data_IF_383508927766
#
_entry.id   IF_383508927766
#
_cell.length_a   1.000
_cell.length_b   1.000
_cell.length_c   1.000
_cell.angle_alpha   90.00
_cell.angle_beta   90.00
_cell.angle_gamma   90.00
#
_symmetry.space_group_name_H-M   'P 1'
#
loop_
_entity.id
_entity.type
_entity.pdbx_description
1 polymer ?
#
# COMPACT_ATOMS: atom_id res chain seq x y z
N UNK A 1 14.64 12.31 7.17
CA UNK A 1 13.06 11.86 8.42
C UNK A 1 12.90 10.67 7.51
N UNK A 2 13.64 9.52 7.94
CA UNK A 2 13.64 8.21 7.38
C UNK A 2 12.74 7.21 7.78
N UNK A 3 12.48 6.07 6.95
CA UNK A 3 11.19 5.06 7.36
C UNK A 3 11.40 5.22 8.34
N UNK A 4 10.23 4.28 9.41
CA UNK A 4 9.57 4.31 10.58
C UNK A 4 11.06 3.22 10.93
N UNK A 5 12.00 3.36 12.00
CA UNK A 5 13.25 2.54 12.76
C UNK A 5 12.42 1.50 13.23
N UNK A 6 13.57 0.41 13.02
CA UNK A 6 12.96 -0.91 13.46
C UNK A 6 12.44 -1.15 15.22
N UNK A 7 12.97 -0.32 15.82
CA UNK A 7 13.07 0.14 17.36
C UNK A 7 10.95 0.16 17.05
N UNK A 8 10.62 1.19 16.28
CA UNK A 8 9.38 2.14 16.21
C UNK A 8 8.26 0.70 16.04
N UNK A 9 8.75 0.03 15.30
CA UNK A 9 8.03 -1.38 14.72
C UNK A 9 7.61 -2.33 15.29
N UNK A 10 9.00 -2.67 16.02
CA UNK A 10 9.23 -3.56 17.27
C UNK A 10 8.09 -3.15 18.79
N UNK A 11 8.06 -1.91 18.93
CA UNK A 11 7.61 -1.57 20.13
C UNK A 11 5.94 -1.31 19.35
N UNK A 12 5.81 -1.03 18.30
CA UNK A 12 4.06 -1.00 17.79
C UNK A 12 3.46 -2.42 17.38
N UNK A 13 4.46 -3.81 17.54
CA UNK A 13 3.77 -4.77 17.20
C UNK A 13 4.17 -5.56 18.27
N UNK A 14 4.45 -4.90 19.58
CA UNK A 14 4.21 -5.97 20.79
C UNK A 14 2.80 -6.13 21.20
N UNK A 15 2.36 -6.83 21.74
CA UNK A 15 0.95 -7.26 22.31
C UNK A 15 0.22 -6.44 23.05
N UNK A 16 1.05 -5.50 24.17
CA UNK A 16 0.68 -4.68 24.71
C UNK A 16 0.69 -3.34 23.50
N UNK A 17 0.93 -3.01 22.63
CA UNK A 17 0.94 -2.21 21.95
C UNK A 17 -0.58 -2.14 21.37
N UNK A 18 -0.57 -3.57 20.39
CA UNK A 18 -1.72 -3.97 19.73
C UNK A 18 -2.98 -4.28 20.61
N UNK A 19 -2.69 -4.52 22.05
CA UNK A 19 -4.16 -4.74 22.79
C UNK A 19 -4.60 -3.15 23.16
N UNK A 20 -3.84 -2.16 23.67
CA UNK A 20 -3.80 -0.93 23.54
C UNK A 20 -4.95 -0.30 22.58
N UNK A 21 -4.20 -0.60 21.00
CA UNK A 21 -4.99 0.43 20.04
C UNK A 21 -6.12 -0.45 19.09
N UNK A 22 -6.06 -1.87 20.24
CA UNK A 22 -7.85 -2.38 19.70
C UNK A 22 -8.89 -2.20 21.00
N UNK A 23 -8.36 -1.35 21.90
CA UNK A 23 -9.12 -1.13 23.25
C UNK A 23 -9.21 0.68 23.42
N UNK A 24 -9.00 1.28 22.25
CA UNK A 24 -8.75 2.84 23.21
C UNK A 24 -8.81 3.49 21.23
N UNK A 25 -10.02 4.46 21.70
CA UNK A 25 -10.46 5.37 19.95
C UNK A 25 -9.35 6.65 19.90
N UNK A 26 -9.41 6.67 18.89
CA UNK A 26 -8.47 7.95 18.42
C UNK A 26 -9.29 9.10 19.36
N UNK A 27 -8.19 10.03 20.09
CA UNK A 27 -8.71 11.34 20.40
C UNK A 27 -9.46 11.92 19.85
N UNK A 28 -10.59 12.71 20.29
CA UNK A 28 -11.26 13.99 18.85
C UNK A 28 -10.78 15.14 19.76
N UNK A 29 -9.83 15.54 20.70
CA UNK A 29 -9.18 17.39 20.64
C UNK A 29 -7.83 16.95 21.67
N UNK A 30 -7.14 18.46 21.98
CA UNK A 30 -6.45 18.15 22.07
C UNK A 30 -5.90 17.69 23.86
N UNK A 31 -6.98 18.04 24.23
CA UNK A 31 -7.67 17.65 26.04
C UNK A 31 -7.75 16.09 25.94
N UNK A 32 -8.35 15.55 25.03
CA UNK A 32 -8.54 13.92 25.09
C UNK A 32 -6.75 13.27 24.55
N UNK A 33 -6.00 13.64 23.65
CA UNK A 33 -4.67 13.68 23.48
C UNK A 33 -3.77 14.00 24.62
N UNK A 34 -4.03 14.59 26.01
CA UNK A 34 -3.37 15.34 26.43
C UNK A 34 -3.93 13.79 28.24
N UNK A 35 -5.21 13.83 28.02
CA UNK A 35 -5.80 12.90 29.02
C UNK A 35 -5.36 11.39 29.01
N UNK A 36 -5.14 11.12 27.48
CA UNK A 36 -4.89 9.63 26.94
C UNK A 36 -3.28 9.48 27.20
N UNK A 37 -2.43 10.25 27.15
CA UNK A 37 -1.19 9.99 27.05
C UNK A 37 -0.91 10.17 28.64
N UNK A 38 -1.72 10.92 29.67
CA UNK A 38 -1.21 11.05 30.91
C UNK A 38 -2.13 9.73 31.11
N UNK A 39 -2.57 9.07 31.19
CA UNK A 39 -3.40 7.75 31.67
C UNK A 39 -2.34 6.49 31.47
N UNK A 40 -1.75 6.51 29.66
CA UNK A 40 -1.04 5.54 29.51
C UNK A 40 0.42 5.53 30.05
N UNK A 41 0.61 6.79 30.34
CA UNK A 41 1.62 6.72 31.59
C UNK A 41 2.15 6.63 32.97
N UNK A 42 0.50 7.15 33.82
CA UNK A 42 0.10 6.73 35.11
C UNK A 42 0.23 4.81 34.75
N UNK A 43 -0.41 4.35 33.72
CA UNK A 43 -0.49 2.92 33.81
C UNK A 43 1.14 2.34 33.49
N UNK A 44 1.87 3.03 33.61
CA UNK A 44 3.24 2.59 33.73
C UNK A 44 3.60 1.74 32.02
N UNK A 45 3.31 2.58 31.40
CA UNK A 45 3.50 2.14 29.71
C UNK A 45 5.06 3.20 29.40
N UNK A 46 6.08 2.49 28.86
CA UNK A 46 6.91 3.56 28.39
C UNK A 46 6.64 5.02 27.30
N UNK A 47 7.27 5.89 27.42
CA UNK A 47 7.60 6.57 26.16
C UNK A 47 7.32 6.38 24.99
N UNK A 48 8.01 5.42 24.41
CA UNK A 48 7.81 5.16 23.43
C UNK A 48 6.50 4.01 22.98
N UNK A 49 6.44 3.31 23.99
CA UNK A 49 5.16 2.49 24.09
C UNK A 49 3.98 3.64 23.55
N UNK A 50 3.77 4.33 24.36
CA UNK A 50 2.71 5.60 24.57
C UNK A 50 3.24 6.40 22.90
N UNK A 51 4.12 6.66 22.43
CA UNK A 51 4.12 7.29 21.48
C UNK A 51 3.67 6.64 20.02
N UNK A 52 4.21 5.64 20.22
CA UNK A 52 3.67 5.08 18.72
C UNK A 52 2.35 4.76 18.90
N UNK A 53 1.79 3.99 20.18
CA UNK A 53 0.17 3.72 20.27
C UNK A 53 -0.69 5.26 19.78
N UNK A 54 -0.40 7.02 20.40
CA UNK A 54 -0.56 7.62 20.24
C UNK A 54 -0.62 7.84 18.51
N UNK A 55 0.46 8.00 17.55
CA UNK A 55 1.00 8.31 15.92
C UNK A 55 0.26 7.10 15.49
N UNK A 56 0.06 5.86 15.97
CA UNK A 56 -1.36 4.61 15.27
C UNK A 56 -2.64 5.57 15.41
N UNK A 57 -2.69 5.84 16.31
CA UNK A 57 -3.97 6.27 16.83
C UNK A 57 -4.60 7.81 15.51
N UNK A 58 -3.62 8.63 15.81
CA UNK A 58 -4.01 9.13 14.86
C UNK A 58 -4.28 9.32 13.19
N UNK A 59 -2.95 7.90 12.95
CA UNK A 59 -2.94 7.88 11.69
C UNK A 59 -4.02 6.69 11.16
N UNK A 60 -4.69 6.42 12.06
CA UNK A 60 -6.21 5.31 11.91
C UNK A 60 -7.18 6.13 11.27
N UNK A 61 -7.60 7.11 12.37
CA UNK A 61 -8.36 8.23 12.00
C UNK A 61 -8.02 8.91 10.96
N UNK A 62 -6.98 9.45 10.62
CA UNK A 62 -7.11 9.75 8.89
C UNK A 62 -7.02 8.79 8.22
N UNK A 63 -7.02 7.66 7.90
CA UNK A 63 -7.10 6.46 7.32
C UNK A 63 -8.75 5.90 6.74
N UNK A 64 -9.53 6.53 8.05
CA UNK A 64 -10.86 6.92 7.92
C UNK A 64 -11.26 6.64 6.07
N UNK A 65 -10.78 8.11 5.56
CA UNK A 65 -10.75 8.72 4.67
C UNK A 65 -10.91 7.74 2.97
N UNK A 66 -9.78 6.73 3.44
CA UNK A 66 -8.99 6.00 2.21
C UNK A 66 -9.81 4.52 2.16
N UNK A 67 -9.68 3.79 3.92
CA UNK A 67 -10.17 2.38 4.03
C UNK A 67 -11.09 2.47 5.01
N UNK A 68 -11.51 3.27 5.36
CA UNK A 68 -13.24 2.79 6.16
C UNK A 68 -13.07 2.20 7.34
N UNK A 69 -13.96 1.33 6.93
CA UNK A 69 -14.18 0.25 8.30
C UNK A 69 -12.80 -0.57 8.66
N UNK A 70 -11.91 -0.71 7.32
CA UNK A 70 -10.21 -1.72 7.68
C UNK A 70 -9.48 -0.40 8.33
N UNK A 71 -9.56 1.05 8.60
CA UNK A 71 -8.63 2.03 8.98
C UNK A 71 -8.66 1.87 10.30
N UNK A 72 -9.46 1.40 11.11
CA UNK A 72 -8.98 1.22 12.73
C UNK A 72 -8.22 -0.19 12.77
N UNK A 73 -8.32 -1.14 12.22
CA UNK A 73 -7.23 -2.37 12.20
C UNK A 73 -6.34 -2.24 11.83
N UNK A 74 -5.94 -1.25 10.72
CA UNK A 74 -4.48 -0.80 10.62
C UNK A 74 -3.21 -0.51 11.08
N UNK A 75 -1.77 -0.56 10.41
CA UNK A 75 -1.22 -0.36 11.49
C UNK A 75 -0.62 0.16 9.84
N UNK A 76 -0.18 1.39 10.28
CA UNK A 76 0.32 2.13 9.18
C UNK A 76 1.35 3.27 9.09
N UNK A 77 2.38 3.17 7.89
CA UNK A 77 3.24 4.63 8.30
C UNK A 77 2.52 6.01 7.29
N UNK A 78 3.17 7.08 7.85
CA UNK A 78 2.75 8.00 7.42
C UNK A 78 2.78 8.42 5.91
N UNK A 79 3.91 8.03 5.44
CA UNK A 79 4.17 7.91 4.28
C UNK A 79 3.72 6.82 3.21
N UNK A 80 3.00 5.34 3.79
CA UNK A 80 2.60 4.88 3.71
C UNK A 80 0.61 5.29 3.49
N UNK A 81 0.13 5.89 4.57
CA UNK A 81 -0.95 6.47 4.30
C UNK A 81 -0.75 7.63 3.43
N UNK A 82 0.07 8.18 3.20
CA UNK A 82 0.14 9.68 2.06
C UNK A 82 -0.16 8.89 0.72
N UNK A 83 0.83 8.10 0.52
CA UNK A 83 0.80 7.20 -1.37
C UNK A 83 -0.03 6.21 -0.69
N UNK A 84 -1.06 5.58 -0.45
CA UNK A 84 -1.92 4.31 -0.31
C UNK A 84 -3.21 4.98 -1.53
N UNK A 85 -3.43 3.77 -2.44
CA UNK A 85 -4.50 3.69 -2.98
C UNK A 85 -5.68 4.03 -1.94
N UNK A 86 -6.85 4.39 -2.41
CA UNK A 86 -7.68 4.58 -1.60
C UNK A 86 -9.10 3.18 -1.88
N UNK A 87 -9.28 2.83 -0.95
CA UNK A 87 -10.13 1.76 -1.03
C UNK A 87 -10.71 1.06 -2.29
N UNK A 88 -11.64 2.05 -2.16
CA UNK A 88 -12.94 2.43 -3.80
C UNK A 88 -12.34 2.26 -5.17
N UNK A 89 -11.02 2.99 -4.98
CA UNK A 89 -10.09 2.98 -6.49
C UNK A 89 -9.01 1.70 -6.82
N UNK A 90 -8.65 0.92 -5.52
CA UNK A 90 -8.27 -0.53 -5.56
C UNK A 90 -9.01 -1.40 -5.85
N UNK A 91 -10.16 -1.11 -5.15
CA UNK A 91 -11.39 -2.58 -5.86
C UNK A 91 -11.97 -2.21 -6.94
N UNK A 92 -11.26 -1.00 -7.83
CA UNK A 92 -12.41 -1.00 -9.65
C UNK A 92 -10.62 -1.58 -10.13
N UNK A 93 -9.27 -1.41 -9.45
CA UNK A 93 -8.64 -2.26 -10.20
C UNK A 93 -8.38 -3.52 -9.99
N UNK A 94 -8.87 -4.22 -9.01
CA UNK A 94 -9.29 -5.46 -8.40
C UNK A 94 -10.42 -6.27 -9.48
N UNK A 95 -11.46 -5.23 -9.82
CA UNK A 95 -12.52 -5.29 -10.57
C UNK A 95 -11.96 -5.75 -11.91
N UNK A 96 -11.09 -5.08 -12.21
CA UNK A 96 -10.34 -5.22 -14.05
C UNK A 96 -9.37 -6.61 -13.70
N UNK A 97 -8.91 -6.80 -12.70
CA UNK A 97 -8.42 -8.12 -12.86
C UNK A 97 -9.34 -9.68 -13.27
N UNK A 98 -10.11 -9.20 -12.26
CA UNK A 98 -11.20 -10.21 -11.52
C UNK A 98 -12.36 -10.64 -13.38
N UNK A 99 -12.36 -9.63 -14.11
CA UNK A 99 -12.95 -9.55 -14.99
C UNK A 99 -12.44 -9.86 -16.19
N UNK A 100 -10.86 -9.92 -15.96
CA UNK A 100 -9.80 -10.26 -17.07
C UNK A 100 -9.90 -12.09 -16.96
N UNK A 101 -10.57 -12.44 -15.83
CA UNK A 101 -9.97 -14.15 -15.41
C UNK A 101 -8.84 -14.00 -15.00
N UNK A 102 -8.09 -12.86 -14.32
CA UNK A 102 -7.17 -13.17 -13.33
C UNK A 102 -6.94 -13.84 -12.13
N UNK A 103 -6.54 -14.96 -11.72
CA UNK A 103 -6.65 -15.43 -10.46
C UNK A 103 -5.35 -15.37 -9.32
N UNK A 104 -4.09 -15.04 -9.83
CA UNK A 104 -3.34 -14.81 -9.46
C UNK A 104 -2.47 -13.22 -9.79
N UNK A 105 -2.17 -12.92 -8.64
CA UNK A 105 -1.46 -11.28 -8.75
C UNK A 105 0.23 -11.26 -8.25
N UNK A 106 0.48 -10.60 -8.28
CA UNK A 106 2.16 -9.87 -7.46
C UNK A 106 1.44 -8.82 -7.57
N UNK A 107 1.45 -8.22 -6.53
CA UNK A 107 1.57 -6.75 -6.12
C UNK A 107 3.12 -5.87 -5.62
N UNK A 108 3.72 -5.86 -6.78
CA UNK A 108 4.94 -4.94 -6.92
C UNK A 108 5.00 -3.58 -5.74
N UNK A 109 6.22 -3.82 -4.98
CA UNK A 109 5.88 -2.10 -4.29
C UNK A 109 4.51 -1.94 -3.35
N UNK A 110 3.95 -2.78 -2.67
CA UNK A 110 2.58 -3.29 -2.39
C UNK A 110 2.32 -2.53 -1.14
N UNK A 111 3.58 -1.64 -0.37
CA UNK A 111 3.88 -0.83 0.73
C UNK A 111 2.91 -1.23 1.76
N UNK A 112 1.79 -0.48 2.25
CA UNK A 112 0.63 -1.07 3.49
C UNK A 112 -0.04 -1.67 3.03
N UNK A 113 -0.11 -2.59 1.82
CA UNK A 113 -0.95 -3.42 1.43
C UNK A 113 -2.36 -3.01 0.96
N UNK A 114 -2.27 -1.50 0.42
CA UNK A 114 -4.04 -1.64 0.28
C UNK A 114 -4.41 -1.99 -1.31
N UNK A 115 -3.50 -2.11 -2.35
CA UNK A 115 -4.16 -2.53 -3.49
C UNK A 115 -4.53 -4.36 -3.10
N UNK A 116 -3.37 -4.69 -2.17
CA UNK A 116 -3.30 -6.06 -1.94
C UNK A 116 -4.36 -6.75 -1.43
N UNK A 117 -5.06 -6.00 -0.38
CA UNK A 117 -6.48 -5.96 0.28
C UNK A 117 -7.72 -5.91 -0.75
N UNK A 118 -7.71 -5.31 -1.83
CA UNK A 118 -8.50 -5.65 -3.08
C UNK A 118 -8.74 -6.15 -3.81
N UNK A 119 -7.21 -6.95 -3.81
CA UNK A 119 -7.52 -7.71 -5.08
C UNK A 119 -7.44 -9.02 -4.21
N UNK A 120 -7.05 -9.20 -3.09
CA UNK A 120 -8.19 -10.85 -2.16
C UNK A 120 -9.39 -10.41 -1.85
N UNK A 121 -9.80 -9.01 -1.71
CA UNK A 121 -11.40 -8.82 -1.33
C UNK A 121 -12.06 -9.66 -3.09
N UNK A 122 -11.44 -9.36 -4.28
CA UNK A 122 -12.52 -10.16 -4.86
C UNK A 122 -12.05 -11.64 -5.49
N UNK A 123 -11.03 -12.34 -4.17
CA UNK A 123 -10.80 -13.54 -4.15
C UNK A 123 -9.62 -14.05 -5.08
N UNK A 124 -8.71 -13.49 -5.68
CA UNK A 124 -7.36 -13.26 -5.87
C UNK A 124 -5.98 -14.01 -5.31
N UNK A 125 -5.39 -14.71 -5.22
CA UNK A 125 -4.16 -15.02 -4.54
C UNK A 125 -3.22 -14.23 -4.96
N UNK A 126 -2.74 -13.53 -3.82
CA UNK A 126 -1.83 -12.09 -3.73
C UNK A 126 -0.71 -12.54 -3.36
N UNK A 127 0.54 -12.57 -4.16
CA UNK A 127 1.96 -12.29 -3.51
C UNK A 127 2.40 -10.90 -3.32
N UNK A 128 2.28 -10.24 -1.95
CA UNK A 128 2.49 -8.92 -2.23
C UNK A 128 4.09 -8.59 -1.77
N UNK A 129 4.77 -7.80 -2.35
CA UNK A 129 6.41 -7.65 -2.29
C UNK A 129 6.13 -6.20 -1.99
N UNK A 130 7.18 -6.38 -1.11
CA UNK A 130 7.69 -4.68 -0.30
C UNK A 130 9.32 -4.73 -0.32
N UNK A 131 10.16 -4.18 -0.42
CA UNK A 131 11.57 -4.07 -0.16
C UNK A 131 11.85 -3.45 0.72
N UNK A 132 11.33 -2.15 1.60
CA UNK A 132 11.24 -2.26 2.91
C UNK A 132 10.85 -2.82 4.11
N UNK A 133 11.65 -3.16 5.19
CA UNK A 133 11.47 -4.16 5.78
C UNK A 133 10.20 -3.99 6.70
N UNK A 134 10.29 -2.43 7.25
CA UNK A 134 9.35 -2.08 8.69
C UNK A 134 7.95 -2.14 7.18
N UNK A 135 7.76 -1.46 6.04
CA UNK A 135 6.74 -1.41 5.64
C UNK A 135 5.75 -3.03 5.39
N UNK A 136 7.09 -3.77 5.21
CA UNK A 136 6.68 -4.86 4.56
C UNK A 136 5.88 -5.85 6.23
N UNK A 137 6.50 -5.43 7.45
CA UNK A 137 6.07 -5.78 8.37
C UNK A 137 4.40 -5.38 8.82
N UNK A 138 4.18 -4.19 8.79
CA UNK A 138 3.11 -3.45 8.77
C UNK A 138 1.59 -4.34 7.93
N UNK A 139 2.65 -4.46 6.52
CA UNK A 139 1.73 -4.94 5.32
C UNK A 139 1.01 -6.36 5.42
N UNK A 140 1.92 -7.12 5.95
CA UNK A 140 2.20 -8.78 6.76
C UNK A 140 1.11 -8.56 7.99
N UNK A 141 0.95 -7.85 8.76
CA UNK A 141 -0.06 -7.24 9.72
C UNK A 141 -0.99 -7.37 9.48
N UNK A 142 -1.32 -6.40 8.28
CA UNK A 142 -2.44 -5.07 7.88
C UNK A 142 -3.15 -6.72 6.84
N UNK A 143 -2.41 -7.71 6.31
CA UNK A 143 -3.29 -8.79 5.26
C UNK A 143 -2.90 -10.14 5.92
N UNK A 144 -2.58 -10.20 6.97
CA UNK A 144 -2.67 -11.44 7.86
C UNK A 144 -4.38 -11.97 8.49
N UNK A 145 -5.30 -11.61 8.18
CA UNK A 145 -6.56 -12.12 8.15
C UNK A 145 -6.90 -13.10 7.06
N UNK A 146 -6.35 -12.62 5.57
CA UNK A 146 -6.46 -12.76 4.63
C UNK A 146 -5.51 -13.90 3.87
N UNK A 147 -6.40 -15.64 4.27
CA UNK A 147 -5.13 -16.55 3.67
C UNK A 147 -4.77 -16.78 2.21
N UNK A 148 -5.59 -15.61 1.20
CA UNK A 148 -5.08 -16.03 0.24
C UNK A 148 -3.72 -14.66 -0.56
N UNK A 149 -3.11 -14.19 0.58
CA UNK A 149 -2.13 -13.35 0.50
C UNK A 149 -0.70 -13.56 1.19
N UNK A 150 0.19 -13.74 0.23
CA UNK A 150 1.59 -13.74 1.36
C UNK A 150 1.83 -12.36 0.81
N UNK A 151 2.91 -11.96 2.42
CA UNK A 151 3.86 -10.90 2.53
C UNK A 151 4.89 -10.76 2.05
N UNK A 152 5.80 -10.63 1.34
CA UNK A 152 7.42 -10.88 1.19
C UNK A 152 8.00 -9.90 1.04
N UNK A 153 9.17 -9.76 2.62
CA UNK A 153 9.92 -8.64 2.38
C UNK A 153 11.40 -8.85 0.92
N UNK A 154 10.60 -8.73 0.24
CA UNK A 154 11.69 -8.76 -0.81
C UNK A 154 11.92 -7.62 -1.80
N UNK A 155 12.90 -7.57 -3.04
CA UNK A 155 12.71 -6.55 -4.52
C UNK A 155 12.30 -8.03 -5.23
N UNK A 156 11.30 -6.94 -6.36
CA UNK A 156 11.17 -7.86 -7.06
C UNK A 156 11.59 -8.74 -7.80
N UNK A 157 12.70 -7.85 -7.80
CA UNK A 157 14.57 -8.44 -8.81
C UNK A 157 14.68 -9.71 -8.61
N UNK A 158 14.04 -10.20 -6.90
CA UNK A 158 14.53 -11.65 -6.70
C UNK A 158 13.76 -12.17 -6.66
N UNK A 159 12.39 -11.99 -7.19
CA UNK A 159 11.00 -12.82 -7.49
C UNK A 159 10.96 -13.51 -8.44
N UNK A 160 10.67 -15.08 -8.43
CA UNK A 160 10.03 -15.99 -9.58
C UNK A 160 8.39 -15.14 -9.91
N UNK A 161 8.41 -15.17 -10.82
CA UNK A 161 7.10 -14.85 -11.52
C UNK A 161 6.45 -16.00 -12.12
N UNK A 162 7.14 -17.02 -12.25
CA UNK A 162 6.61 -18.04 -12.80
C UNK A 162 5.00 -18.63 -12.20
N UNK A 163 4.16 -19.03 -13.16
CA UNK A 163 2.97 -19.58 -12.66
C UNK A 163 1.94 -18.23 -11.84
N UNK A 164 2.49 -17.23 -12.49
CA UNK A 164 1.31 -15.89 -11.90
C UNK A 164 0.39 -15.66 -13.04
N UNK A 165 -0.36 -14.96 -13.07
CA UNK A 165 -1.26 -14.46 -13.73
C UNK A 165 -1.23 -13.04 -14.76
N UNK A 166 -0.89 -12.09 -13.89
CA UNK A 166 -0.60 -10.34 -13.48
C UNK A 166 0.12 -10.19 -12.82
N UNK A 167 0.53 -8.86 -13.12
CA UNK A 167 1.53 -8.21 -12.16
C UNK A 167 0.43 -6.85 -12.02
N UNK A 168 0.72 -6.17 -10.35
CA UNK A 168 0.42 -4.65 -10.29
C UNK A 168 1.17 -4.26 -9.98
N UNK A 169 2.05 -2.87 -10.44
CA UNK A 169 3.02 -2.17 -10.28
C UNK A 169 2.73 -0.76 -9.77
N UNK A 170 3.04 -0.43 -8.39
CA UNK A 170 3.07 1.15 -8.34
C UNK A 170 4.27 1.66 -8.00
N UNK A 171 5.25 1.35 -8.80
CA UNK A 171 6.31 2.26 -8.27
C UNK A 171 7.03 3.15 -7.82
N UNK A 172 7.59 3.01 -6.72
CA UNK A 172 8.04 4.23 -5.73
C UNK A 172 8.66 5.30 -6.52
N UNK A 173 7.83 6.55 -6.54
CA UNK A 173 8.70 7.39 -6.70
C UNK A 173 9.45 8.41 -6.34
N UNK A 174 9.16 8.18 -5.00
CA UNK A 174 10.10 8.90 -4.02
C UNK A 174 11.10 8.03 -3.15
N UNK A 175 12.23 8.49 -2.50
CA UNK A 175 13.10 8.48 -2.08
C UNK A 175 12.80 9.37 -0.67
N UNK A 176 12.19 8.85 0.78
CA UNK A 176 11.53 9.71 1.53
C UNK A 176 11.25 10.78 1.26
N UNK A 177 11.69 11.90 1.55
CA UNK A 177 10.95 13.67 0.90
C UNK A 177 11.38 13.35 -0.43
N UNK A 178 12.55 13.24 -0.95
CA UNK A 178 12.72 13.91 -2.41
C UNK A 178 11.97 13.08 -3.43
N UNK A 179 11.62 13.59 -4.52
CA UNK A 179 11.08 13.17 -5.51
C UNK A 179 12.12 12.90 -6.59
N UNK A 180 12.11 11.64 -6.89
CA UNK A 180 12.92 11.23 -8.36
C UNK A 180 12.34 11.66 -9.94
N UNK A 181 13.17 12.22 -10.27
CA UNK A 181 12.45 12.94 -11.50
C UNK A 181 13.09 11.84 -12.78
N UNK A 182 14.14 10.94 -12.71
CA UNK A 182 14.53 9.78 -13.29
C UNK A 182 13.55 8.47 -13.28
N UNK A 183 12.46 8.30 -14.10
CA UNK A 183 11.87 7.00 -13.47
C UNK A 183 12.94 5.55 -13.67
N UNK A 184 14.01 5.82 -14.17
CA UNK A 184 14.81 4.53 -14.22
C UNK A 184 15.18 4.39 -12.52
N UNK A 185 15.31 5.79 -11.46
CA UNK A 185 15.27 5.32 -10.25
C UNK A 185 14.26 5.00 -9.48
N UNK A 186 13.32 4.76 -9.95
CA UNK A 186 12.21 4.02 -9.34
C UNK A 186 11.94 3.08 -9.16
N UNK A 187 11.36 2.41 -8.24
CA UNK A 187 11.46 0.77 -7.41
C UNK A 187 9.80 0.37 -7.35
N UNK A 188 9.83 -0.49 -8.81
CA UNK A 188 10.58 -1.07 -9.63
C UNK A 188 11.03 0.02 -10.39
N UNK A 189 11.63 -0.34 -11.07
CA UNK A 189 12.22 1.10 -12.64
C UNK A 189 11.31 0.59 -13.65
N UNK A 190 10.98 1.91 -14.37
CA UNK A 190 10.10 2.17 -15.26
C UNK A 190 10.44 0.90 -16.91
N UNK A 191 11.68 1.12 -17.19
CA UNK A 191 12.42 -0.10 -17.94
C UNK A 191 12.38 -1.33 -17.42
N UNK A 192 11.97 -1.86 -16.15
CA UNK A 192 11.93 -3.13 -15.38
C UNK A 192 10.04 -3.58 -15.95
N UNK A 193 9.23 -2.60 -15.71
CA UNK A 193 7.42 -2.70 -15.28
C UNK A 193 7.46 -2.83 -16.88
N UNK A 194 7.70 -1.89 -17.76
CA UNK A 194 7.49 -2.39 -19.08
C UNK A 194 7.92 -3.27 -19.64
N UNK A 195 9.09 -3.78 -20.34
CA UNK A 195 9.32 -5.11 -20.20
C UNK A 195 8.48 -6.70 -19.66
N UNK A 196 8.13 -5.86 -18.07
CA UNK A 196 7.43 -7.45 -17.75
C UNK A 196 6.05 -7.28 -18.44
N UNK A 197 5.53 -6.11 -18.57
CA UNK A 197 4.04 -5.93 -19.12
C UNK A 197 3.98 -6.18 -20.37
N UNK A 198 4.69 -6.19 -21.26
CA UNK A 198 4.88 -6.99 -22.57
C UNK A 198 4.95 -8.54 -23.01
N UNK A 199 5.01 -9.33 -21.66
CA UNK A 199 4.92 -10.40 -21.66
C UNK A 199 4.31 -11.55 -20.95
N UNK A 200 3.29 -9.98 -19.54
CA UNK A 200 2.74 -10.92 -18.67
C UNK A 200 1.14 -10.14 -18.89
N UNK A 201 0.09 -9.77 -18.68
CA UNK A 201 -1.10 -8.54 -18.02
C UNK A 201 -0.32 -8.04 -16.92
N UNK A 202 -0.31 -6.73 -17.28
CA UNK A 202 -0.22 -5.65 -16.27
C UNK A 202 -1.04 -4.71 -15.97
N UNK A 203 -0.86 -4.28 -14.52
CA UNK A 203 -1.62 -3.07 -14.28
C UNK A 203 -0.77 -2.36 -13.72
N UNK A 204 -0.44 -1.15 -14.01
CA UNK A 204 0.83 -0.19 -13.93
C UNK A 204 0.08 1.52 -13.20
N UNK A 205 0.55 1.60 -11.89
CA UNK A 205 -0.09 2.67 -11.40
C UNK A 205 0.97 3.81 -11.35
N UNK A 206 0.48 5.06 -12.26
CA UNK A 206 1.64 6.21 -12.78
C UNK A 206 0.79 7.70 -12.26
N UNK A 207 1.67 8.12 -12.45
CA UNK A 207 1.05 9.88 -11.53
C UNK A 207 0.07 10.21 -12.74
N UNK A 208 -1.10 10.95 -12.72
CA UNK A 208 -1.34 11.61 -13.68
C UNK A 208 -1.35 12.33 -15.19
N UNK A 209 0.14 13.48 -14.60
CA UNK A 209 0.77 14.03 -15.21
C UNK A 209 2.33 13.53 -15.94
N UNK A 210 2.02 12.12 -15.94
CA UNK A 210 3.38 11.12 -16.32
C UNK A 210 3.24 11.52 -18.11
N UNK A 211 4.49 11.65 -18.45
CA UNK A 211 5.09 12.17 -20.07
C UNK A 211 4.54 10.83 -20.79
N UNK A 212 3.54 11.64 -21.80
CA UNK A 212 2.54 10.10 -22.72
C UNK A 212 3.75 9.32 -23.43
N UNK A 213 5.18 10.16 -24.02
CA UNK A 213 6.00 9.35 -24.58
C UNK A 213 6.69 8.48 -24.31
N UNK A 214 6.41 8.68 -23.13
CA UNK A 214 7.11 6.80 -22.20
C UNK A 214 6.29 5.92 -22.26
N UNK A 215 4.86 6.23 -22.58
CA UNK A 215 3.84 4.96 -22.69
C UNK A 215 4.25 4.17 -23.89
N UNK A 216 4.44 2.76 -23.90
CA UNK A 216 4.55 1.96 -24.67
C UNK A 216 3.32 1.95 -25.64
N UNK A 217 3.58 1.49 -26.87
CA UNK A 217 2.13 1.02 -27.70
C UNK A 217 1.45 -0.11 -27.35
N UNK A 218 0.28 -0.50 -27.54
CA UNK A 218 -0.28 -1.33 -26.97
C UNK A 218 -1.07 -1.45 -25.50
N UNK A 219 -0.74 -0.11 -24.74
CA UNK A 219 -1.26 -0.34 -23.30
C UNK A 219 -2.88 0.58 -23.62
N UNK A 220 -3.68 -0.20 -22.67
CA UNK A 220 -4.68 1.14 -22.32
C UNK A 220 -4.01 2.02 -21.82
N UNK A 221 -4.39 3.00 -21.58
CA UNK A 221 -4.29 4.11 -20.60
C UNK A 221 -5.32 4.85 -19.86
N UNK A 222 -5.97 4.43 -19.24
CA UNK A 222 -6.84 4.52 -17.79
C UNK A 222 -6.44 5.85 -16.94
N UNK A 223 -7.81 7.04 -16.78
CA UNK A 223 -7.50 8.07 -15.65
C UNK A 223 -8.88 7.73 -14.89
N UNK A 224 -7.78 7.92 -13.59
CA UNK A 224 -9.06 7.31 -12.46
C UNK A 224 -9.54 8.24 -11.82
N UNK A 225 -10.62 9.06 -11.50
CA UNK A 225 -11.14 10.07 -10.79
C UNK A 225 -11.83 9.83 -9.76
N UNK A 226 -11.42 10.15 -8.97
CA UNK A 226 -12.52 10.60 -7.51
C UNK A 226 -12.58 11.95 -7.08
N UNK A 227 -14.38 12.35 -6.81
CA UNK A 227 -14.49 13.30 -6.11
C UNK A 227 -14.30 14.75 -6.77
N UNK A 228 -14.36 14.59 -8.76
CA UNK A 228 -14.19 15.53 -9.02
C UNK A 228 -12.65 15.68 -9.77
N UNK A 229 -11.55 15.12 -9.19
CA UNK A 229 -10.21 15.35 -9.14
C UNK A 229 -9.73 13.80 -9.59
N UNK A 230 -8.82 14.06 -10.51
CA UNK A 230 -7.82 12.44 -11.08
C UNK A 230 -6.73 12.56 -10.16
N UNK A 231 -6.65 11.04 -9.69
CA UNK A 231 -5.68 10.69 -8.77
C UNK A 231 -4.51 10.19 -9.53
N UNK A 232 -4.95 9.22 -10.65
CA UNK A 232 -3.90 7.80 -11.08
C UNK A 232 -3.83 8.12 -12.59
N UNK A 233 -3.10 7.87 -13.57
CA UNK A 233 -3.23 7.12 -14.53
C UNK A 233 -2.95 5.67 -14.69
N UNK A 234 -3.73 4.47 -15.10
CA UNK A 234 -3.35 3.30 -14.68
C UNK A 234 -2.77 2.65 -16.08
N UNK A 235 -1.88 2.92 -16.56
CA UNK A 235 -1.45 1.31 -17.85
C UNK A 235 -2.15 0.71 -17.50
N UNK A 236 -2.61 -0.85 -18.80
CA UNK A 236 -3.34 -2.12 -18.67
C UNK A 236 -2.70 -2.55 -19.79
N UNK A 237 -2.14 -3.62 -19.91
CA UNK A 237 -1.17 -4.41 -20.71
C UNK A 237 -2.33 -5.79 -21.23
N UNK A 238 -1.86 -6.25 -22.20
CA UNK A 238 -2.47 -7.63 -22.36
C UNK A 238 -4.00 -8.08 -22.51
N UNK A 239 -4.27 -8.82 -21.60
CA UNK A 239 -5.81 -9.11 -21.84
C UNK A 239 -6.99 -8.26 -20.60
N UNK A 240 -5.85 -7.50 -19.56
CA UNK A 240 -6.33 -6.47 -18.87
C UNK A 240 -6.79 -5.24 -20.05
N UNK A 241 -5.95 -4.69 -21.13
CA UNK A 241 -5.77 -3.26 -21.94
C UNK A 241 -7.71 -4.01 -22.83
N UNK A 242 -8.59 -2.68 -22.81
CA UNK A 242 -9.51 -2.67 -23.33
C UNK A 242 -9.35 -2.51 -24.70
N UNK A 243 -10.02 -2.89 -25.99
CA UNK A 243 -10.01 -2.14 -27.26
C UNK A 243 -10.12 -0.71 -27.69
N UNK A 244 -9.94 -0.07 -27.72
CA UNK A 244 -9.87 1.14 -28.34
C UNK A 244 -9.30 2.22 -29.52
#
# INVERSE_FOLDING_TARGET
>A
MGNMERSEVMALLSPAALDLLARTDPPSSKDDVLALVSRLRKAGHSPELTSAVMGQLALRAKAIDKFGEFAPRMLLTKEGLEQATRLSVASHHAQRMHWAGITSVVDVGCGIGGDALAFAGVGLTVRALEADEATAALAAYNLAPLDTVEVLHRSVSDEDLEGVDALWCDPARRAGATRLHNPEDWSPSLEWVFAHAQTMPAGIKLAPGMDRSLIPEGMEAQWVSYQGSVLEMVLWSGKLAREG
#
